data_IF_011955122131
#
_entry.id   IF_011955122131
#
_cell.length_a   1.000
_cell.length_b   1.000
_cell.length_c   1.000
_cell.angle_alpha   90.00
_cell.angle_beta   90.00
_cell.angle_gamma   90.00
#
_symmetry.space_group_name_H-M   'P 1'
#
loop_
_entity.id
_entity.type
_entity.pdbx_description
1 polymer ?
#
# COMPACT_ATOMS: atom_id res chain seq x y z
N UNK A 1 -8.06 -38.29 34.03
CA UNK A 1 -7.46 -37.32 35.10
C UNK A 1 -5.99 -37.11 34.21
N UNK A 2 -5.60 -35.57 34.05
CA UNK A 2 -5.87 -34.36 35.37
C UNK A 2 -6.01 -34.98 36.60
N UNK A 3 -5.05 -34.55 37.27
CA UNK A 3 -4.26 -33.01 37.64
C UNK A 3 -3.48 -32.88 38.20
N UNK A 4 -2.22 -31.98 38.69
CA UNK A 4 -1.63 -30.80 38.16
C UNK A 4 0.16 -30.75 37.53
N UNK A 5 0.56 -30.23 37.50
CA UNK A 5 1.71 -28.98 37.96
C UNK A 5 2.26 -29.36 39.58
N UNK A 6 3.10 -29.17 40.55
CA UNK A 6 4.81 -27.93 40.20
C UNK A 6 5.68 -28.25 40.66
N UNK A 7 6.38 -27.69 41.08
CA UNK A 7 7.34 -26.88 40.04
C UNK A 7 9.13 -26.78 40.44
N UNK A 8 9.69 -25.79 40.23
CA UNK A 8 10.81 -25.17 40.66
C UNK A 8 12.29 -25.34 40.30
N UNK A 9 13.60 -23.95 40.02
CA UNK A 9 14.26 -24.52 40.25
C UNK A 9 15.83 -25.16 39.82
N UNK A 10 16.35 -24.51 38.66
CA UNK A 10 17.88 -24.42 38.59
C UNK A 10 18.62 -23.16 37.66
N UNK A 11 19.50 -22.23 38.58
CA UNK A 11 19.78 -20.94 37.52
C UNK A 11 21.42 -21.18 37.40
N UNK A 12 22.05 -21.11 36.29
CA UNK A 12 23.10 -21.07 36.25
C UNK A 12 23.54 -20.05 34.73
N UNK A 13 23.82 -18.93 34.96
CA UNK A 13 24.81 -18.19 34.50
C UNK A 13 25.71 -18.26 33.60
N UNK A 14 26.47 -17.33 32.46
CA UNK A 14 27.01 -16.90 31.74
C UNK A 14 26.58 -15.41 31.49
N UNK A 15 27.94 -14.72 31.65
CA UNK A 15 28.27 -13.23 31.58
C UNK A 15 27.79 -12.03 30.41
N UNK A 16 26.76 -11.05 31.12
CA UNK A 16 27.38 -10.05 30.03
C UNK A 16 28.74 -8.77 30.44
N UNK A 17 29.15 -8.68 29.02
CA UNK A 17 30.46 -7.51 29.26
C UNK A 17 30.04 -6.04 29.97
N UNK A 18 30.68 -5.57 30.93
CA UNK A 18 30.11 -3.90 30.79
C UNK A 18 30.82 -2.73 30.32
N UNK A 19 29.85 -1.96 29.84
CA UNK A 19 30.48 -0.65 29.53
C UNK A 19 31.56 0.13 30.43
N UNK A 20 32.84 0.80 29.92
CA UNK A 20 33.39 1.47 30.41
C UNK A 20 35.06 1.84 29.56
N UNK A 21 35.25 2.74 28.72
CA UNK A 21 36.42 3.23 27.77
C UNK A 21 36.44 2.89 26.70
N UNK A 22 36.13 3.88 25.51
CA UNK A 22 36.94 5.26 25.50
C UNK A 22 35.92 7.02 25.45
N UNK A 23 37.29 7.24 26.47
CA UNK A 23 37.04 8.73 25.99
C UNK A 23 37.95 9.38 25.07
N UNK A 24 37.91 10.39 24.84
CA UNK A 24 39.61 11.50 23.79
C UNK A 24 38.65 11.26 22.33
N UNK A 25 38.73 11.50 21.47
CA UNK A 25 38.83 13.29 21.28
C UNK A 25 37.91 14.65 20.72
N UNK A 26 38.04 15.31 21.67
CA UNK A 26 36.95 16.56 21.41
C UNK A 26 37.72 17.66 21.06
N UNK A 27 37.67 18.16 19.89
CA UNK A 27 37.76 20.19 19.39
C UNK A 27 36.82 20.37 18.81
N UNK A 28 35.90 20.85 18.99
CA UNK A 28 35.02 22.14 18.45
C UNK A 28 34.29 23.09 19.25
N UNK A 29 34.32 24.84 19.44
CA UNK A 29 34.06 25.17 19.99
C UNK A 29 32.72 25.87 19.83
N UNK A 30 31.50 25.76 20.54
CA UNK A 30 30.28 26.35 20.43
C UNK A 30 29.93 27.60 19.90
N UNK A 31 29.12 28.42 19.01
CA UNK A 31 28.09 29.36 18.53
C UNK A 31 26.88 28.57 18.96
N UNK A 32 25.92 28.91 20.08
CA UNK A 32 26.27 30.86 20.66
C UNK A 32 24.47 31.30 20.39
N UNK A 33 23.61 30.57 20.94
CA UNK A 33 22.19 30.67 21.00
C UNK A 33 21.62 30.86 22.29
N UNK A 34 20.58 31.95 22.70
CA UNK A 34 20.07 32.34 23.99
C UNK A 34 19.21 30.89 24.12
N UNK A 35 19.41 30.67 25.49
CA UNK A 35 17.93 30.47 26.28
C UNK A 35 16.49 31.35 26.69
N UNK A 36 15.57 31.63 26.46
CA UNK A 36 14.66 32.47 26.18
C UNK A 36 13.63 31.57 26.77
N UNK A 37 13.15 32.13 28.19
CA UNK A 37 12.19 30.90 28.65
C UNK A 37 10.59 31.96 28.47
N UNK A 38 9.79 31.95 27.67
CA UNK A 38 8.19 31.77 27.40
C UNK A 38 7.47 31.26 28.76
N UNK A 39 7.31 31.62 29.48
CA UNK A 39 6.10 31.41 30.72
C UNK A 39 4.82 31.93 30.17
N UNK A 40 4.14 31.47 29.00
CA UNK A 40 2.91 31.92 28.93
C UNK A 40 1.77 31.22 29.82
N UNK A 41 1.11 31.79 30.89
CA UNK A 41 0.17 31.21 31.61
C UNK A 41 -1.22 32.23 31.07
N UNK A 42 -2.11 31.38 30.92
CA UNK A 42 -3.87 32.01 30.88
C UNK A 42 -4.46 30.71 31.49
N UNK A 43 -5.26 31.39 32.31
CA UNK A 43 -6.39 30.49 32.83
C UNK A 43 -8.27 30.93 32.10
N UNK A 44 -8.53 29.93 31.82
CA UNK A 44 -9.85 30.81 30.65
C UNK A 44 -10.77 29.85 31.55
N UNK A 45 -11.81 30.13 32.85
CA UNK A 45 -13.02 29.41 33.05
C UNK A 45 -13.61 28.42 31.94
N UNK A 46 -13.23 27.40 31.40
CA UNK A 46 -14.60 26.60 31.57
C UNK A 46 -13.88 25.43 31.10
N UNK A 47 -13.80 24.01 31.55
CA UNK A 47 -13.48 22.74 31.91
C UNK A 47 -13.83 21.61 31.11
N UNK A 48 -13.59 21.61 29.58
CA UNK A 48 -13.79 21.19 28.79
C UNK A 48 -12.43 20.82 27.74
N UNK A 49 -11.91 19.48 27.74
CA UNK A 49 -10.58 19.65 26.54
C UNK A 49 -10.95 19.17 25.29
N UNK A 50 -10.42 19.86 24.28
CA UNK A 50 -10.98 19.50 22.93
C UNK A 50 -9.77 19.87 22.26
N UNK A 51 -9.21 18.61 21.64
CA UNK A 51 -8.02 18.74 20.97
C UNK A 51 -8.36 19.41 19.59
N UNK A 52 -8.03 20.80 19.77
CA UNK A 52 -7.73 21.58 18.60
C UNK A 52 -6.44 21.37 17.54
N UNK A 53 -6.43 20.91 16.19
CA UNK A 53 -5.36 20.91 15.28
C UNK A 53 -4.87 22.04 14.86
N UNK A 54 -3.37 22.49 15.41
CA UNK A 54 -2.79 24.10 14.62
C UNK A 54 -2.76 23.78 13.44
N UNK A 55 -3.35 25.03 12.70
CA UNK A 55 -2.65 24.95 11.17
C UNK A 55 -1.12 24.97 11.32
N UNK A 56 -0.93 24.57 10.05
CA UNK A 56 0.42 25.02 9.53
C UNK A 56 0.58 26.73 8.98
N UNK A 57 1.82 26.69 9.28
CA UNK A 57 2.82 28.13 8.76
C UNK A 57 2.47 28.36 7.23
N UNK A 58 2.24 29.59 6.63
CA UNK A 58 2.70 29.82 5.59
C UNK A 58 4.43 29.87 5.71
N UNK A 59 5.05 29.37 4.14
CA UNK A 59 6.54 30.06 4.34
C UNK A 59 6.48 30.87 3.23
N UNK A 60 7.41 31.69 3.83
CA UNK A 60 7.76 32.83 3.03
C UNK A 60 8.81 32.96 1.82
N UNK A 61 8.97 33.00 0.75
CA UNK A 61 9.56 32.58 -0.51
C UNK A 61 11.07 33.44 -0.48
N UNK A 62 11.57 34.07 0.73
CA UNK A 62 12.63 34.90 0.85
C UNK A 62 13.60 34.04 1.23
N UNK A 63 14.14 32.88 1.04
CA UNK A 63 15.75 32.18 1.55
C UNK A 63 16.37 31.12 0.40
N UNK A 64 15.56 31.27 -1.04
CA UNK A 64 16.82 30.74 -1.97
C UNK A 64 17.32 31.45 -2.75
N UNK A 65 18.63 32.06 -2.12
CA UNK A 65 19.78 32.84 -2.54
C UNK A 65 21.23 32.83 -2.25
N UNK A 66 21.68 31.48 -1.12
CA UNK A 66 23.14 31.95 -1.18
C UNK A 66 23.16 30.23 -0.81
N UNK A 67 24.16 29.46 -1.34
CA UNK A 67 25.38 29.04 -1.31
C UNK A 67 25.85 28.33 -2.69
N UNK A 68 26.52 28.85 -3.98
CA UNK A 68 26.92 28.24 -4.92
C UNK A 68 28.01 28.48 -5.14
N UNK A 69 29.29 28.19 -4.48
CA UNK A 69 30.57 28.54 -4.78
C UNK A 69 31.44 27.18 -3.61
N UNK A 70 31.98 26.13 -3.62
CA UNK A 70 33.37 25.78 -2.95
C UNK A 70 33.33 24.76 -4.32
N UNK A 71 34.70 24.54 -5.19
CA UNK A 71 35.11 23.92 -6.57
C UNK A 71 36.19 22.60 -6.22
N UNK A 72 35.80 21.75 -6.51
CA UNK A 72 37.26 20.83 -7.13
C UNK A 72 38.19 20.36 -6.34
N UNK A 73 38.13 19.09 -5.89
CA UNK A 73 38.81 17.92 -5.05
C UNK A 73 38.12 16.38 -5.63
N UNK A 74 39.24 16.27 -6.52
CA UNK A 74 39.01 14.76 -7.19
C UNK A 74 39.07 13.70 -5.91
N UNK A 75 38.77 12.53 -5.29
CA UNK A 75 38.67 11.73 -5.01
C UNK A 75 39.44 11.03 -5.37
N UNK A 76 40.02 9.71 -5.49
CA UNK A 76 40.90 8.71 -6.05
C UNK A 76 40.25 7.29 -5.36
N UNK A 77 39.93 6.42 -5.83
CA UNK A 77 39.38 4.91 -5.32
C UNK A 77 40.44 4.83 -4.23
N UNK A 78 40.57 4.29 -3.41
CA UNK A 78 41.72 2.92 -2.65
C UNK A 78 42.00 1.89 -3.36
N UNK A 79 43.19 1.87 -4.12
CA UNK A 79 44.02 0.60 -4.68
C UNK A 79 44.28 -0.53 -3.44
N UNK A 80 43.21 -1.29 -2.91
CA UNK A 80 43.55 -2.23 -2.49
C UNK A 80 43.27 -3.84 -2.66
N UNK A 81 43.95 -4.82 -2.64
CA UNK A 81 44.06 -6.24 -3.34
C UNK A 81 42.77 -6.82 -3.21
N UNK A 82 42.35 -7.60 -4.17
CA UNK A 82 40.98 -8.52 -4.04
C UNK A 82 40.89 -9.40 -2.86
N UNK A 83 40.24 -8.47 -1.91
CA UNK A 83 39.83 -10.05 -1.22
C UNK A 83 38.58 -11.07 -1.62
N UNK A 84 39.72 -12.46 -1.39
CA UNK A 84 38.92 -13.69 -1.60
C UNK A 84 37.80 -14.29 -0.47
N UNK A 85 36.33 -14.16 -0.72
CA UNK A 85 35.78 -14.28 -0.22
C UNK A 85 35.30 -15.79 -0.30
N UNK A 86 35.62 -16.92 1.14
CA UNK A 86 35.53 -18.30 0.34
C UNK A 86 34.06 -18.76 -0.15
N UNK A 87 33.83 -19.29 -1.25
CA UNK A 87 33.00 -19.06 -2.16
C UNK A 87 32.23 -20.59 -1.15
N UNK A 88 31.13 -20.60 -0.44
CA UNK A 88 30.12 -21.57 0.19
C UNK A 88 29.37 -22.37 -1.35
N UNK A 89 30.08 -23.24 -0.83
CA UNK A 89 29.45 -24.53 -2.14
C UNK A 89 27.63 -24.85 -1.20
N UNK A 90 26.85 -24.69 -2.11
CA UNK A 90 25.42 -24.88 -2.24
C UNK A 90 25.56 -26.09 -0.55
N UNK A 91 24.30 -26.44 -0.14
CA UNK A 91 24.12 -27.57 0.77
C UNK A 91 23.42 -28.61 -0.13
N UNK A 92 23.08 -29.81 0.29
CA UNK A 92 22.82 -31.01 -0.50
C UNK A 92 21.19 -30.80 -0.12
N UNK A 93 20.74 -30.84 -1.46
CA UNK A 93 19.31 -30.80 -1.43
C UNK A 93 18.79 -31.92 -0.62
N UNK A 94 17.31 -31.91 0.28
CA UNK A 94 16.95 -33.21 1.18
C UNK A 94 15.91 -34.14 -0.37
N UNK A 95 15.96 -35.54 0.18
CA UNK A 95 15.39 -36.16 -0.93
C UNK A 95 13.39 -35.74 -1.28
N UNK A 96 13.32 -35.92 -2.28
CA UNK A 96 12.43 -36.56 -3.21
C UNK A 96 11.19 -36.93 -2.01
N UNK A 97 10.12 -36.57 -2.06
CA UNK A 97 8.71 -37.33 -2.18
C UNK A 97 7.16 -36.10 -2.42
N UNK A 98 7.46 -35.49 -3.03
CA UNK A 98 6.43 -34.75 -4.31
C UNK A 98 6.76 -34.44 -5.58
N UNK A 99 6.11 -34.70 -6.10
CA UNK A 99 6.18 -33.82 -7.88
C UNK A 99 5.90 -32.22 -7.54
N UNK A 100 6.39 -31.63 -8.41
CA UNK A 100 6.19 -30.16 -8.49
C UNK A 100 4.88 -30.03 -8.85
N UNK A 101 3.77 -30.05 -8.54
CA UNK A 101 2.27 -30.47 -8.94
C UNK A 101 2.19 -28.53 -9.81
N UNK A 102 1.65 -28.71 -11.16
CA UNK A 102 1.81 -27.58 -11.43
C UNK A 102 1.45 -26.33 -10.96
N UNK A 103 2.02 -25.43 -10.59
CA UNK A 103 1.61 -24.10 -9.57
C UNK A 103 1.04 -23.31 -10.59
N UNK A 104 -0.25 -23.41 -10.89
CA UNK A 104 -1.06 -22.64 -11.77
C UNK A 104 -0.81 -20.99 -12.16
N UNK A 105 -0.58 -20.77 -13.62
CA UNK A 105 -0.25 -19.00 -13.25
C UNK A 105 -2.06 -18.67 -12.90
N UNK A 106 -1.20 -17.09 -12.29
CA UNK A 106 -2.33 -16.89 -11.55
C UNK A 106 -3.76 -16.72 -12.51
N UNK A 107 -4.81 -17.07 -12.12
CA UNK A 107 -5.84 -16.89 -12.57
C UNK A 107 -6.03 -15.42 -13.18
N UNK A 108 -6.99 -15.32 -14.14
CA UNK A 108 -7.82 -14.13 -14.82
C UNK A 108 -8.37 -13.86 -13.57
N UNK A 109 -8.35 -12.27 -13.26
CA UNK A 109 -8.58 -11.20 -11.67
C UNK A 109 -10.09 -11.53 -12.02
N UNK A 110 -10.48 -11.65 -13.53
CA UNK A 110 -11.98 -11.50 -13.60
C UNK A 110 -12.78 -12.61 -12.94
N UNK A 111 -11.54 -13.88 -12.57
CA UNK A 111 -12.71 -15.13 -12.26
C UNK A 111 -12.43 -15.24 -11.14
N UNK A 112 -11.86 -13.93 -9.83
CA UNK A 112 -11.46 -14.47 -8.88
C UNK A 112 -13.23 -13.75 -8.25
N UNK A 113 -14.14 -12.93 -9.09
CA UNK A 113 -15.22 -12.28 -8.75
C UNK A 113 -16.55 -12.73 -9.19
N UNK A 114 -17.76 -12.95 -8.57
CA UNK A 114 -18.37 -13.88 -8.70
C UNK A 114 -19.52 -13.08 -9.73
N UNK A 115 -19.48 -12.33 -9.84
CA UNK A 115 -19.97 -11.09 -10.62
C UNK A 115 -18.70 -10.28 -11.75
N UNK A 116 -19.18 -10.07 -13.07
CA UNK A 116 -18.31 -9.01 -14.18
C UNK A 116 -18.11 -7.24 -13.21
N UNK A 117 -17.09 -6.94 -13.72
CA UNK A 117 -16.98 -5.49 -13.62
C UNK A 117 -17.35 -5.25 -11.75
N UNK A 118 -16.43 -5.97 -10.98
CA UNK A 118 -16.48 -6.01 -9.55
C UNK A 118 -16.51 -4.39 -8.97
N UNK A 119 -16.89 -4.51 -8.28
CA UNK A 119 -16.93 -3.31 -7.12
C UNK A 119 -16.47 -3.73 -6.23
N UNK A 120 -14.54 -3.22 -5.81
CA UNK A 120 -14.06 -3.83 -4.54
C UNK A 120 -14.33 -2.25 -3.61
N UNK A 121 -14.82 -2.65 -2.91
CA UNK A 121 -14.54 -1.90 -1.95
C UNK A 121 -13.44 -1.84 -0.86
N UNK A 122 -12.83 -0.49 -0.66
CA UNK A 122 -11.73 -0.29 0.23
C UNK A 122 -11.92 0.01 1.71
N UNK A 123 -11.12 -0.72 2.27
CA UNK A 123 -11.35 -0.54 3.89
C UNK A 123 -9.66 0.23 4.17
N UNK A 124 -9.74 1.43 4.77
CA UNK A 124 -8.36 1.90 5.18
C UNK A 124 -8.59 1.62 6.93
N UNK A 125 -7.37 0.93 7.35
CA UNK A 125 -6.93 0.54 8.75
C UNK A 125 -6.75 1.67 9.32
N UNK A 126 -6.53 1.15 10.49
CA UNK A 126 -6.16 2.27 11.67
C UNK A 126 -4.45 2.11 10.91
N UNK A 127 -3.84 3.43 11.63
CA UNK A 127 -1.89 3.49 11.48
C UNK A 127 -1.51 2.39 12.01
N UNK A 128 -0.65 1.39 11.37
CA UNK A 128 0.20 0.89 11.97
C UNK A 128 1.54 0.87 13.06
N UNK A 129 1.52 0.27 14.04
CA UNK A 129 2.41 0.18 15.11
C UNK A 129 3.53 1.19 14.79
N UNK A 130 4.06 2.29 15.74
CA UNK A 130 5.12 2.88 15.12
C UNK A 130 4.69 4.10 14.95
N UNK A 131 3.49 4.20 13.57
CA UNK A 131 2.56 5.67 13.58
C UNK A 131 2.13 6.22 14.44
N UNK A 132 2.11 7.63 13.89
CA UNK A 132 1.75 8.32 14.99
C UNK A 132 0.05 8.29 15.25
N UNK A 133 -0.85 8.15 16.04
CA UNK A 133 -1.88 7.76 16.35
C UNK A 133 -2.41 6.51 16.46
N UNK A 134 -1.52 5.55 16.28
CA UNK A 134 -1.83 4.20 16.51
C UNK A 134 -1.97 4.01 18.31
N UNK A 135 -3.02 3.06 18.66
CA UNK A 135 -3.60 2.97 19.58
C UNK A 135 -3.44 1.20 20.26
N UNK A 136 -4.12 0.27 19.17
CA UNK A 136 -3.21 -1.15 19.51
C UNK A 136 -4.26 -1.71 18.28
N UNK A 137 -3.32 -3.14 18.04
CA UNK A 137 -3.70 -3.96 17.03
C UNK A 137 -5.20 -3.82 16.86
N UNK A 138 -5.77 -4.33 18.01
CA UNK A 138 -7.05 -5.18 18.37
C UNK A 138 -8.18 -4.05 17.69
N UNK A 139 -8.01 -3.01 17.99
CA UNK A 139 -8.73 -1.70 17.72
C UNK A 139 -8.94 -1.09 16.05
N UNK A 140 -7.85 -1.84 15.57
CA UNK A 140 -7.83 -1.63 14.39
C UNK A 140 -7.85 -3.04 13.78
N UNK A 141 -7.85 -3.80 14.11
CA UNK A 141 -8.82 -4.78 13.51
C UNK A 141 -10.43 -5.21 13.53
N UNK A 142 -10.89 -4.66 14.58
CA UNK A 142 -12.49 -4.44 14.99
C UNK A 142 -12.93 -3.78 14.28
N UNK A 143 -12.59 -1.90 14.17
CA UNK A 143 -12.68 -0.68 12.46
C UNK A 143 -12.61 -1.63 11.78
N UNK A 144 -11.29 -2.80 11.11
CA UNK A 144 -11.26 -3.35 9.96
C UNK A 144 -12.69 -4.33 9.46
N UNK A 145 -12.83 -5.31 10.63
CA UNK A 145 -13.77 -6.20 10.67
C UNK A 145 -14.85 -5.58 10.36
N UNK A 146 -15.92 -4.37 11.12
CA UNK A 146 -17.22 -3.17 11.03
C UNK A 146 -16.95 -3.14 9.54
N UNK A 147 -16.16 -2.13 9.12
CA UNK A 147 -16.25 -1.65 7.95
C UNK A 147 -16.68 -2.85 7.09
N UNK A 148 -15.64 -4.11 6.98
CA UNK A 148 -16.08 -5.14 6.17
C UNK A 148 -17.51 -5.64 6.37
N UNK A 149 -17.92 -5.79 7.71
CA UNK A 149 -19.38 -6.25 7.90
C UNK A 149 -20.50 -5.30 7.06
N UNK A 150 -20.18 -3.84 7.10
CA UNK A 150 -21.31 -2.68 6.28
C UNK A 150 -20.63 -2.82 5.03
N UNK A 151 -19.69 -3.50 4.42
CA UNK A 151 -19.29 -3.79 2.70
C UNK A 151 -19.94 -4.87 2.64
N UNK A 152 -19.95 -5.80 3.09
CA UNK A 152 -20.53 -7.38 3.17
C UNK A 152 -21.85 -7.43 3.18
N UNK A 153 -22.67 -6.79 4.21
CA UNK A 153 -24.17 -6.89 4.14
C UNK A 153 -24.60 -5.99 3.11
N UNK A 154 -23.92 -4.54 2.21
CA UNK A 154 -24.50 -4.14 1.27
C UNK A 154 -24.47 -5.50 0.22
N UNK A 155 -23.75 -6.31 0.26
CA UNK A 155 -23.27 -6.77 -1.14
C UNK A 155 -22.02 -6.65 -2.23
N UNK A 156 -20.92 -5.88 -1.91
CA UNK A 156 -19.97 -5.59 -2.38
C UNK A 156 -19.11 -7.04 -3.20
N UNK A 157 -18.28 -6.59 -4.33
CA UNK A 157 -17.86 -7.47 -4.79
C UNK A 157 -16.92 -8.16 -4.57
N UNK A 158 -16.20 -7.60 -3.72
CA UNK A 158 -14.51 -7.73 -3.25
C UNK A 158 -14.27 -6.52 -2.34
N UNK A 159 -13.25 -6.83 -1.70
CA UNK A 159 -12.60 -5.51 -0.70
C UNK A 159 -11.26 -5.55 -0.80
N UNK A 160 -10.61 -4.61 -0.36
CA UNK A 160 -9.48 -4.11 -0.51
C UNK A 160 -8.67 -3.65 1.20
N UNK A 161 -7.66 -3.86 1.61
CA UNK A 161 -7.13 -3.79 2.44
C UNK A 161 -5.73 -2.27 2.39
N UNK A 162 -5.94 -1.25 2.64
CA UNK A 162 -4.99 -0.48 2.34
C UNK A 162 -4.63 0.41 3.65
N UNK A 163 -3.25 0.75 3.85
CA UNK A 163 -2.84 1.25 5.29
C UNK A 163 -2.82 2.94 5.28
N UNK A 164 -3.76 3.70 4.73
CA UNK A 164 -3.49 4.97 4.63
C UNK A 164 -3.20 5.63 5.42
N UNK A 165 -3.71 5.45 6.50
CA UNK A 165 -3.33 6.09 8.02
C UNK A 165 -2.47 5.84 8.71
N UNK A 166 -1.26 5.14 7.36
CA UNK A 166 0.24 5.28 8.22
C UNK A 166 0.85 6.40 7.43
N UNK A 167 0.27 7.78 7.16
CA UNK A 167 0.53 8.68 6.39
C UNK A 167 1.32 9.48 7.47
N UNK A 168 2.49 10.32 7.30
CA UNK A 168 3.49 10.52 6.24
C UNK A 168 4.08 9.07 6.29
N UNK A 169 3.80 7.99 4.79
CA UNK A 169 4.07 6.48 5.06
C UNK A 169 5.44 6.70 4.38
N UNK A 170 6.44 5.76 4.79
CA UNK A 170 7.70 5.59 4.25
C UNK A 170 7.97 4.70 3.21
N UNK A 171 8.99 4.76 2.72
CA UNK A 171 9.55 3.12 1.29
C UNK A 171 9.37 2.39 1.65
N UNK A 172 9.01 0.96 0.90
CA UNK A 172 9.39 -0.35 1.21
C UNK A 172 10.23 -1.02 1.90
N UNK A 173 11.47 0.14 1.63
CA UNK A 173 13.24 -0.19 1.98
C UNK A 173 13.28 0.42 4.02
N UNK A 174 12.12 1.41 4.09
CA UNK A 174 12.16 1.52 5.13
C UNK A 174 11.39 1.19 6.38
N UNK A 175 9.89 0.40 5.44
CA UNK A 175 9.56 -0.33 6.74
C UNK A 175 10.00 -1.39 7.66
N UNK A 176 9.78 -1.45 8.90
CA UNK A 176 9.97 -2.45 9.69
C UNK A 176 9.03 -3.62 10.03
N UNK A 177 8.94 -4.52 10.42
CA UNK A 177 8.60 -5.72 10.58
C UNK A 177 6.99 -5.74 11.48
N UNK A 178 7.25 -5.07 11.63
CA UNK A 178 5.71 -4.20 12.45
C UNK A 178 4.50 -3.90 11.53
N UNK A 179 5.41 -3.01 10.23
CA UNK A 179 4.18 -3.17 9.53
C UNK A 179 3.30 -4.67 8.35
N UNK A 180 4.24 -5.11 8.51
CA UNK A 180 3.95 -6.63 8.03
C UNK A 180 3.23 -7.43 9.20
N UNK A 181 3.43 -7.36 10.24
CA UNK A 181 2.81 -8.18 11.14
C UNK A 181 1.45 -7.56 11.22
N UNK A 182 1.14 -6.26 11.28
CA UNK A 182 0.10 -5.52 11.73
C UNK A 182 -0.97 -5.73 10.17
N UNK A 183 -0.48 -5.20 8.86
CA UNK A 183 -1.38 -5.50 7.88
C UNK A 183 -1.73 -7.42 7.64
N UNK A 184 -0.91 -7.84 8.04
CA UNK A 184 -1.25 -9.34 8.51
C UNK A 184 -2.52 -9.85 9.34
N UNK A 185 -2.36 -9.29 10.60
CA UNK A 185 -3.27 -9.77 11.38
C UNK A 185 -4.43 -8.89 11.16
N UNK A 186 -4.73 -7.66 10.39
CA UNK A 186 -5.72 -7.23 9.79
C UNK A 186 -6.69 -7.43 8.87
N UNK A 187 -5.42 -8.08 7.77
CA UNK A 187 -6.02 -8.48 6.68
C UNK A 187 -6.87 -10.27 6.62
N UNK A 188 -5.92 -10.71 7.74
CA UNK A 188 -6.58 -12.10 8.16
C UNK A 188 -7.71 -12.13 8.85
N UNK A 189 -8.31 -10.97 9.84
CA UNK A 189 -9.60 -11.20 10.51
C UNK A 189 -10.28 -10.53 9.37
N UNK A 190 -10.21 -9.61 8.41
CA UNK A 190 -11.38 -9.47 7.25
C UNK A 190 -11.38 -10.42 6.18
N UNK A 191 -10.75 -11.23 6.05
CA UNK A 191 -10.16 -12.20 4.73
C UNK A 191 -11.17 -13.49 5.49
N UNK A 192 -10.99 -14.17 6.92
CA UNK A 192 -12.10 -14.77 7.90
C UNK A 192 -13.25 -14.47 7.96
N UNK A 193 -13.68 -12.64 7.61
CA UNK A 193 -15.25 -12.60 7.66
C UNK A 193 -15.71 -12.22 6.57
N UNK A 194 -14.92 -11.94 5.73
CA UNK A 194 -15.43 -11.65 4.03
C UNK A 194 -15.97 -13.48 3.38
N UNK A 195 -15.08 -14.38 4.03
CA UNK A 195 -15.24 -15.82 3.34
C UNK A 195 -15.08 -16.14 1.68
N UNK A 196 -16.25 -16.25 0.97
CA UNK A 196 -16.07 -16.50 -0.33
C UNK A 196 -15.79 -15.05 -1.39
N UNK A 197 -16.40 -14.13 -0.54
CA UNK A 197 -15.61 -12.60 -0.78
C UNK A 197 -14.35 -12.58 -1.55
N UNK A 198 -13.63 -12.38 -2.51
CA UNK A 198 -12.16 -11.73 -2.14
C UNK A 198 -11.70 -10.82 -1.63
N UNK A 199 -10.93 -10.87 -0.89
CA UNK A 199 -10.06 -9.95 -0.67
C UNK A 199 -8.61 -9.40 -0.40
N UNK A 200 -8.12 -8.52 -1.20
CA UNK A 200 -7.18 -7.59 -1.65
C UNK A 200 -5.94 -6.87 -0.91
N UNK A 201 -5.03 -7.27 -1.03
CA UNK A 201 -3.96 -6.21 -0.03
C UNK A 201 -2.75 -4.83 -0.36
N UNK A 202 -3.02 -3.59 -0.12
CA UNK A 202 -2.27 -2.75 -0.64
C UNK A 202 -1.45 -2.26 0.75
N UNK A 203 -0.08 -1.89 0.55
CA UNK A 203 0.88 -1.31 1.93
C UNK A 203 1.56 -0.28 0.83
N UNK A 204 1.42 0.96 1.67
CA UNK A 204 1.80 2.12 0.95
C UNK A 204 3.27 3.06 2.36
N UNK A 205 4.10 3.07 1.47
CA UNK A 205 4.51 3.37 0.28
C UNK A 205 4.86 2.30 -1.06
N UNK A 206 4.69 2.01 -1.72
CA UNK A 206 5.12 0.90 -2.97
C UNK A 206 5.58 -0.29 -1.91
N UNK A 207 4.59 -0.73 -0.80
CA UNK A 207 5.17 -1.91 0.15
C UNK A 207 4.29 -3.06 -0.83
N UNK A 208 5.28 -3.71 -2.15
CA UNK A 208 4.35 -3.98 -3.05
C UNK A 208 5.12 -5.74 -2.49
N UNK A 209 6.24 -5.92 -2.47
CA UNK A 209 6.83 -7.22 -1.80
C UNK A 209 5.76 -7.76 -0.22
N UNK A 210 5.84 -6.18 0.86
CA UNK A 210 5.15 -6.78 1.92
C UNK A 210 3.76 -6.72 2.02
N UNK A 211 3.24 -6.13 0.26
CA UNK A 211 1.53 -6.79 0.39
C UNK A 211 1.42 -8.08 -0.18
N UNK A 212 2.39 -8.53 -0.98
CA UNK A 212 2.61 -10.55 -1.23
C UNK A 212 2.55 -11.15 -0.04
N UNK A 213 3.49 -10.52 0.78
CA UNK A 213 3.95 -11.60 2.27
C UNK A 213 2.72 -11.53 3.43
N UNK A 214 2.15 -10.32 3.16
CA UNK A 214 0.96 -9.74 3.99
C UNK A 214 -0.43 -10.99 3.46
N UNK A 215 -0.42 -10.61 2.11
CA UNK A 215 -1.47 -11.48 1.52
C UNK A 215 -1.74 -13.11 1.02
N UNK A 216 -0.67 -13.61 1.25
CA UNK A 216 -0.15 -14.86 0.99
C UNK A 216 -0.57 -15.36 2.69
N UNK A 217 0.41 -14.78 3.46
CA UNK A 217 0.37 -15.42 5.47
C UNK A 217 -1.52 -14.73 6.01
N UNK A 218 -2.25 -13.90 5.11
CA UNK A 218 -3.15 -13.62 5.78
C UNK A 218 -4.50 -14.66 5.02
N UNK A 219 -4.03 -15.41 3.68
CA UNK A 219 -4.85 -16.02 2.77
C UNK A 219 -5.88 -15.23 1.83
N UNK A 220 -5.05 -14.02 1.37
CA UNK A 220 -5.77 -12.98 0.46
C UNK A 220 -5.72 -13.19 -0.98
N UNK A 221 -6.55 -13.10 -1.85
CA UNK A 221 -6.40 -13.16 -3.25
C UNK A 221 -6.27 -12.46 -4.31
N UNK A 222 -5.93 -11.46 -3.81
CA UNK A 222 -5.20 -10.62 -4.91
C UNK A 222 -4.05 -9.77 -4.23
N UNK A 223 -3.01 -8.19 -4.75
CA UNK A 223 -2.50 -7.07 -4.52
C UNK A 223 -2.77 -6.19 -5.48
N UNK A 224 -3.08 -4.59 -4.49
CA UNK A 224 -2.88 -3.73 -5.60
C UNK A 224 -1.10 -3.09 -5.30
N UNK A 225 -0.49 -2.92 -6.09
CA UNK A 225 0.52 -2.38 -6.39
C UNK A 225 0.79 -0.93 -6.92
N UNK A 226 1.44 -0.07 -5.88
CA UNK A 226 2.22 1.39 -6.61
C UNK A 226 3.19 1.23 -7.62
N UNK A 227 3.26 2.37 -8.82
CA UNK A 227 4.86 2.03 -9.03
C UNK A 227 5.23 0.79 -9.73
N UNK A 228 4.85 0.28 -10.62
CA UNK A 228 5.07 -0.85 -11.20
C UNK A 228 5.87 -0.96 -12.20
N UNK A 229 5.93 0.03 -12.75
CA UNK A 229 6.91 0.76 -14.09
C UNK A 229 7.11 2.01 -13.76
N UNK A 230 8.43 2.30 -14.34
CA UNK A 230 9.28 3.84 -14.50
C UNK A 230 9.08 4.68 -13.10
N UNK A 231 9.88 5.09 -12.78
CA UNK A 231 10.35 6.09 -11.73
C UNK A 231 9.28 7.35 -11.65
N UNK A 232 8.68 7.88 -10.80
CA UNK A 232 7.96 8.69 -10.71
C UNK A 232 8.21 9.74 -9.48
N UNK A 233 8.13 11.05 -9.13
CA UNK A 233 8.22 11.55 -8.37
C UNK A 233 7.34 12.54 -7.55
N UNK A 234 7.45 11.56 -6.42
CA UNK A 234 6.43 12.15 -5.47
C UNK A 234 6.38 12.83 -4.56
N UNK A 235 4.95 13.67 -3.04
CA UNK A 235 5.68 14.04 -2.14
C UNK A 235 6.26 13.15 -0.89
N UNK A 236 6.71 12.22 -1.42
CA UNK A 236 7.86 11.34 -0.72
C UNK A 236 9.10 10.83 -1.48
N UNK A 237 9.50 11.87 -2.23
CA UNK A 237 10.55 11.65 -3.31
C UNK A 237 10.55 10.66 -4.62
N UNK A 238 11.62 10.15 -4.80
CA UNK A 238 11.88 9.39 -5.92
C UNK A 238 11.18 7.54 -5.53
N UNK A 239 10.08 7.30 -6.38
CA UNK A 239 9.46 5.62 -6.25
C UNK A 239 10.12 5.24 -7.57
N UNK A 240 10.48 4.15 -7.14
CA UNK A 240 11.61 3.36 -8.27
C UNK A 240 10.23 1.90 -8.51
N UNK A 241 10.87 1.84 -10.18
CA UNK A 241 9.72 1.06 -10.57
C UNK A 241 10.11 -0.49 -9.82
N UNK A 242 9.16 -1.02 -9.65
CA UNK A 242 8.78 -2.27 -8.46
C UNK A 242 8.50 -3.46 -9.02
N UNK A 243 8.49 -3.27 -10.09
CA UNK A 243 7.61 -4.65 -10.97
C UNK A 243 8.91 -6.19 -11.08
N UNK A 244 10.20 -5.98 -11.17
CA UNK A 244 11.20 -6.43 -11.53
C UNK A 244 11.65 -7.32 -10.03
N UNK A 245 11.50 -6.70 -9.02
CA UNK A 245 11.67 -7.01 -7.53
C UNK A 245 10.62 -8.07 -7.38
N UNK A 246 9.54 -7.08 -7.36
CA UNK A 246 7.89 -8.11 -6.89
C UNK A 246 7.76 -9.06 -7.34
N UNK A 247 7.86 -9.10 -8.61
CA UNK A 247 7.28 -10.43 -9.58
C UNK A 247 8.55 -11.81 -9.18
N UNK A 248 9.83 -11.12 -8.64
CA UNK A 248 10.62 -12.69 -7.78
C UNK A 248 10.35 -12.95 -6.60
N UNK A 249 10.51 -11.82 -6.12
CA UNK A 249 9.30 -12.21 -4.65
C UNK A 249 8.05 -13.09 -4.43
N UNK A 250 7.77 -12.35 -5.62
CA UNK A 250 5.98 -13.58 -5.73
C UNK A 250 6.48 -14.71 -5.69
N UNK A 251 7.44 -14.95 -6.84
CA UNK A 251 7.94 -16.41 -7.18
C UNK A 251 8.75 -16.99 -5.85
N UNK A 252 9.64 -16.50 -5.22
CA UNK A 252 10.51 -16.94 -4.12
C UNK A 252 9.31 -17.35 -2.76
N UNK A 253 8.23 -16.50 -2.38
CA UNK A 253 7.40 -17.32 -1.90
C UNK A 253 6.59 -18.19 -1.58
N UNK A 254 6.51 -18.45 -3.22
CA UNK A 254 4.96 -19.14 -3.68
C UNK A 254 3.84 -18.61 -4.01
N UNK A 255 3.88 -17.64 -4.00
CA UNK A 255 2.44 -16.76 -4.09
C UNK A 255 2.59 -16.17 -5.38
N UNK A 256 2.68 -17.39 -6.54
CA UNK A 256 2.44 -16.94 -8.00
C UNK A 256 1.13 -17.12 -8.47
N UNK A 257 0.34 -17.96 -8.04
CA UNK A 257 -1.13 -17.42 -7.76
C UNK A 257 -1.47 -16.25 -7.39
N UNK A 258 -1.22 -15.34 -6.39
CA UNK A 258 -1.59 -14.26 -6.12
C UNK A 258 -1.69 -13.02 -7.14
N UNK A 259 -2.44 -12.84 -8.07
CA UNK A 259 -2.39 -11.67 -8.83
C UNK A 259 -2.08 -10.21 -8.38
N UNK A 260 -1.15 -9.36 -9.18
CA UNK A 260 -1.33 -8.17 -9.03
C UNK A 260 -1.68 -7.18 -9.63
N UNK A 261 -2.73 -6.36 -9.29
CA UNK A 261 -3.31 -4.83 -9.82
C UNK A 261 -2.68 -4.19 -9.59
N UNK A 262 -2.19 -3.57 -11.16
CA UNK A 262 -0.88 -2.67 -10.85
C UNK A 262 -1.49 -1.19 -11.58
N UNK A 263 -0.85 0.04 -11.14
CA UNK A 263 -1.09 1.14 -10.83
C UNK A 263 -0.15 1.59 -12.18
N UNK A 264 -0.52 1.80 -13.47
CA UNK A 264 -0.32 1.97 -14.66
C UNK A 264 0.68 3.62 -14.74
N UNK A 265 -0.16 4.50 -13.72
CA UNK A 265 0.56 5.43 -13.14
C UNK A 265 0.49 6.08 -11.79
N UNK A 266 1.01 6.38 -10.84
CA UNK A 266 0.88 6.76 -9.81
C UNK A 266 0.31 7.95 -8.93
N UNK A 267 -1.19 8.07 -8.14
CA UNK A 267 -1.13 8.84 -8.05
C UNK A 267 -0.64 9.40 -6.92
N UNK A 268 -0.78 10.76 -6.76
CA UNK A 268 -0.16 12.24 -5.84
C UNK A 268 1.62 11.58 -6.73
N UNK A 269 2.08 12.04 -7.83
CA UNK A 269 3.05 12.21 -8.35
C UNK A 269 3.34 12.87 -9.41
N UNK A 270 4.45 13.63 -9.55
CA UNK A 270 4.77 14.06 -11.29
C UNK A 270 5.75 13.01 -11.60
N UNK A 271 5.10 13.12 -13.59
CA UNK A 271 5.42 12.05 -14.15
C UNK A 271 6.70 13.26 -15.31
N UNK A 272 7.42 14.22 -14.87
CA UNK A 272 8.35 15.03 -15.56
C UNK A 272 9.33 14.36 -16.21
N UNK A 273 10.12 12.99 -15.64
CA UNK A 273 10.87 12.46 -16.36
C UNK A 273 10.65 11.28 -17.05
N UNK A 274 9.26 11.41 -17.16
CA UNK A 274 8.37 10.02 -18.12
C UNK A 274 7.29 11.05 -19.20
N UNK A 275 7.26 12.30 -19.39
CA UNK A 275 6.20 12.93 -20.31
C UNK A 275 6.96 12.91 -21.68
N UNK A 276 7.56 12.60 -21.95
CA UNK A 276 8.01 11.27 -23.12
C UNK A 276 7.05 10.58 -23.73
N UNK A 277 6.77 9.68 -22.67
CA UNK A 277 5.87 8.29 -22.85
C UNK A 277 4.24 8.89 -22.47
N UNK A 278 3.01 8.43 -23.38
CA UNK A 278 2.14 8.63 -23.35
C UNK A 278 1.79 7.36 -22.14
N UNK A 279 0.17 7.76 -21.95
CA UNK A 279 -0.38 6.47 -20.97
C UNK A 279 -0.38 5.50 -22.11
N UNK A 280 -0.82 5.41 -22.88
CA UNK A 280 -0.50 4.06 -23.81
C UNK A 280 0.99 3.40 -23.85
N UNK A 281 1.98 4.08 -23.72
CA UNK A 281 3.45 3.69 -24.22
C UNK A 281 3.04 2.82 -22.55
N UNK A 282 2.97 3.85 -21.56
CA UNK A 282 3.38 2.99 -19.95
C UNK A 282 2.55 2.05 -20.05
N UNK A 283 0.99 1.90 -20.45
CA UNK A 283 0.17 0.72 -20.38
C UNK A 283 0.49 -0.39 -21.07
N UNK A 284 1.24 -0.33 -22.16
CA UNK A 284 1.98 -1.39 -23.31
C UNK A 284 3.00 -2.45 -22.58
N UNK A 285 3.58 -1.84 -21.50
CA UNK A 285 4.27 -2.14 -20.66
C UNK A 285 3.82 -3.17 -19.52
N UNK A 286 2.93 -2.83 -19.32
CA UNK A 286 2.59 -2.95 -18.09
C UNK A 286 2.25 -5.24 -18.06
N UNK A 287 1.56 -5.53 -19.14
CA UNK A 287 1.98 -7.01 -19.53
C UNK A 287 3.41 -7.96 -19.09
N UNK A 288 4.16 -7.39 -20.04
CA UNK A 288 5.56 -7.53 -19.87
C UNK A 288 6.29 -7.19 -19.14
N UNK A 289 5.94 -6.72 -18.03
CA UNK A 289 6.50 -6.66 -16.57
C UNK A 289 5.68 -7.37 -15.36
N UNK A 290 4.32 -8.67 -15.94
CA UNK A 290 4.19 -9.21 -15.38
C UNK A 290 2.85 -8.92 -14.36
N UNK A 291 2.39 -7.21 -14.86
CA UNK A 291 0.90 -7.26 -13.99
C UNK A 291 -0.34 -8.36 -14.70
N UNK A 292 -1.35 -8.83 -13.83
CA UNK A 292 -1.80 -9.82 -13.88
C UNK A 292 -3.20 -8.65 -14.23
N UNK A 293 -3.40 -7.36 -13.72
CA UNK A 293 -4.31 -6.34 -14.34
C UNK A 293 -4.16 -4.76 -14.01
N UNK A 294 -4.04 -3.63 -14.89
CA UNK A 294 -3.96 -2.76 -14.79
C UNK A 294 -5.17 -1.79 -14.30
N UNK A 295 -4.26 -0.61 -13.74
CA UNK A 295 -5.38 0.11 -12.81
C UNK A 295 -4.95 1.54 -13.31
N UNK A 296 -5.88 2.39 -13.35
CA UNK A 296 -5.62 3.90 -14.06
C UNK A 296 -6.52 4.75 -12.90
N UNK A 297 -6.35 5.63 -12.20
CA UNK A 297 -6.79 6.90 -11.60
C UNK A 297 -6.50 8.21 -12.19
N UNK A 298 -7.64 9.13 -11.30
CA UNK A 298 -7.23 10.77 -11.76
C UNK A 298 -6.08 10.72 -11.19
N UNK A 299 -5.70 11.81 -10.71
CA UNK A 299 -4.37 12.82 -10.36
C UNK A 299 -4.23 12.66 -8.84
N UNK A 300 -5.31 12.85 -8.37
CA UNK A 300 -5.54 12.70 -6.60
C UNK A 300 -6.97 11.78 -6.19
N UNK A 301 -6.82 11.54 -5.09
CA UNK A 301 -7.70 10.45 -4.11
C UNK A 301 -9.19 11.22 -4.43
N UNK A 302 -9.92 10.49 -5.16
CA UNK A 302 -11.52 10.73 -5.61
C UNK A 302 -11.29 11.36 -6.34
N UNK A 303 -10.37 11.45 -7.43
CA UNK A 303 -10.48 12.01 -8.74
C UNK A 303 -10.97 10.50 -9.54
N UNK A 304 -11.85 10.71 -10.69
CA UNK A 304 -11.76 9.45 -11.81
C UNK A 304 -10.69 9.93 -12.78
N UNK A 305 -9.91 9.18 -13.80
CA UNK A 305 -9.33 8.43 -14.93
C UNK A 305 -10.36 9.80 -15.98
N UNK A 306 -9.74 10.09 -16.90
CA UNK A 306 -10.68 10.96 -17.99
C UNK A 306 -11.11 9.84 -18.91
N UNK A 307 -11.79 10.00 -19.91
CA UNK A 307 -12.06 9.53 -20.97
C UNK A 307 -11.10 8.96 -22.08
N UNK A 308 -10.74 10.02 -22.14
CA UNK A 308 -9.09 9.33 -23.01
C UNK A 308 -7.80 8.93 -22.29
N UNK A 309 -7.80 9.03 -20.79
CA UNK A 309 -7.11 8.14 -19.98
C UNK A 309 -7.73 6.57 -20.41
N UNK A 310 -8.94 6.31 -20.32
CA UNK A 310 -9.66 5.34 -20.19
C UNK A 310 -8.98 4.53 -22.08
N UNK A 311 -9.75 5.20 -22.73
CA UNK A 311 -9.25 4.88 -24.33
C UNK A 311 -7.60 4.62 -24.53
N UNK A 312 -6.88 5.23 -23.95
CA UNK A 312 -5.65 5.15 -24.62
C UNK A 312 -5.23 3.98 -24.14
N UNK A 313 -5.82 3.75 -22.76
CA UNK A 313 -5.36 2.23 -21.98
C UNK A 313 -5.67 1.27 -22.78
N UNK A 314 -7.25 1.13 -23.23
CA UNK A 314 -7.98 0.08 -23.02
C UNK A 314 -7.64 -0.41 -24.66
N UNK A 315 -6.83 0.72 -25.39
CA UNK A 315 -6.69 0.17 -26.86
C UNK A 315 -5.25 -0.49 -26.80
N UNK A 316 -4.39 -0.50 -25.65
CA UNK A 316 -3.35 -1.35 -26.08
C UNK A 316 -3.42 -2.17 -24.51
N UNK A 317 -4.31 -2.14 -23.54
CA UNK A 317 -4.05 -3.50 -22.72
C UNK A 317 -4.68 -4.70 -22.67
N UNK A 318 -3.19 -5.50 -22.87
CA UNK A 318 -3.59 -7.52 -22.93
C UNK A 318 -4.63 -7.58 -21.93
N UNK A 319 -4.36 -6.92 -20.57
CA UNK A 319 -4.86 -7.35 -19.28
C UNK A 319 -5.93 -6.84 -18.90
N UNK A 320 -6.74 -6.91 -18.35
CA UNK A 320 -7.98 -6.39 -17.71
C UNK A 320 -7.56 -5.26 -17.09
N UNK A 321 -8.76 -4.27 -17.33
CA UNK A 321 -8.03 -2.64 -17.02
C UNK A 321 -9.71 -1.89 -15.85
N UNK A 322 -8.80 -1.48 -14.59
CA UNK A 322 -9.40 -1.17 -13.67
C UNK A 322 -9.36 0.43 -13.35
N UNK A 323 -10.53 0.68 -12.96
CA UNK A 323 -10.47 2.25 -12.44
C UNK A 323 -10.24 2.48 -11.25
N UNK A 324 -9.16 2.82 -10.40
CA UNK A 324 -8.56 3.10 -9.51
C UNK A 324 -8.71 4.49 -8.31
N UNK A 325 -9.68 5.40 -8.91
CA UNK A 325 -10.02 6.27 -8.01
C UNK A 325 -11.27 6.89 -8.33
N UNK A 326 -12.38 7.75 -7.83
CA UNK A 326 -13.23 8.75 -8.14
C UNK A 326 -14.34 7.86 -9.14
N UNK A 327 -14.42 6.91 -9.09
CA UNK A 327 -16.08 6.15 -9.29
C UNK A 327 -17.04 6.55 -8.69
N UNK A 328 -18.03 6.77 -8.86
CA UNK A 328 -18.67 7.44 -8.09
C UNK A 328 -20.19 6.98 -8.14
N UNK A 329 -21.64 6.39 -7.88
CA UNK A 329 -22.80 6.44 -8.05
C UNK A 329 -23.65 7.08 -9.59
N UNK A 330 -23.14 8.54 -9.51
CA UNK A 330 -23.30 9.06 -11.11
C UNK A 330 -22.13 8.93 -11.88
N UNK A 331 -21.25 8.91 -11.51
CA UNK A 331 -20.58 8.48 -12.67
C UNK A 331 -20.02 6.85 -13.95
N UNK A 332 -20.20 6.02 -12.31
CA UNK A 332 -20.46 4.36 -12.86
C UNK A 332 -20.41 3.86 -13.91
N UNK A 333 -22.17 4.48 -14.74
CA UNK A 333 -22.96 4.06 -15.77
C UNK A 333 -21.74 4.61 -16.70
N UNK A 334 -21.18 5.68 -17.34
CA UNK A 334 -20.21 5.96 -18.05
C UNK A 334 -19.31 5.49 -17.85
N UNK A 335 -18.38 4.69 -16.99
CA UNK A 335 -17.30 4.55 -17.06
C UNK A 335 -17.39 3.01 -17.41
N UNK A 336 -18.44 2.76 -17.07
CA UNK A 336 -19.12 0.77 -17.13
C UNK A 336 -18.46 0.39 -18.43
N UNK A 337 -18.66 0.63 -20.17
CA UNK A 337 -18.57 0.14 -21.14
C UNK A 337 -16.37 -0.51 -21.17
N UNK A 338 -15.58 0.81 -20.64
CA UNK A 338 -14.30 0.67 -20.95
C UNK A 338 -13.79 -0.46 -20.13
N UNK A 339 -14.09 -0.61 -18.66
CA UNK A 339 -13.42 -1.02 -17.68
C UNK A 339 -13.93 -2.57 -17.62
N UNK A 340 -12.77 -3.78 -16.69
CA UNK A 340 -13.29 -4.84 -16.35
C UNK A 340 -13.85 -4.82 -14.86
N UNK A 341 -13.36 -3.90 -13.96
CA UNK A 341 -14.01 -3.55 -12.96
C UNK A 341 -13.52 -2.07 -11.98
N UNK A 342 -13.92 -2.04 -10.64
CA UNK A 342 -13.48 -0.87 -10.04
C UNK A 342 -13.11 -0.43 -8.73
N UNK A 343 -11.89 -0.24 -8.09
CA UNK A 343 -11.60 0.43 -6.80
C UNK A 343 -12.39 1.32 -6.36
N UNK A 344 -12.70 1.14 -5.15
CA UNK A 344 -13.40 2.17 -4.78
C UNK A 344 -13.54 2.45 -2.84
N UNK A 345 -12.96 3.52 -2.99
CA UNK A 345 -12.49 4.07 -1.28
C UNK A 345 -13.10 5.40 -0.29
N UNK A 346 -13.01 6.53 -1.15
CA UNK A 346 -13.63 7.49 -0.20
C UNK A 346 -15.07 8.13 -0.40
N UNK A 347 -15.33 7.40 -1.91
CA UNK A 347 -16.79 7.57 -2.22
C UNK A 347 -17.89 6.83 -1.48
N UNK A 348 -17.46 5.99 -0.43
CA UNK A 348 -18.05 4.87 0.63
C UNK A 348 -18.07 5.78 1.80
N UNK A 349 -17.51 6.54 1.87
CA UNK A 349 -17.39 7.05 3.48
C UNK A 349 -17.87 8.37 3.44
N UNK A 350 -18.51 8.83 4.92
CA UNK A 350 -19.00 10.11 4.93
C UNK A 350 -18.66 11.07 4.58
N UNK A 351 -19.44 11.98 3.54
CA UNK A 351 -19.07 13.47 2.97
C UNK A 351 -17.77 12.92 1.89
N UNK A 352 -17.97 11.71 1.66
CA UNK A 352 -16.79 11.44 0.07
C UNK A 352 -15.45 11.54 1.00
N UNK A 353 -15.52 11.47 2.18
CA UNK A 353 -13.72 11.77 2.89
C UNK A 353 -13.20 10.46 3.32
N UNK A 354 -12.04 10.09 2.78
CA UNK A 354 -11.12 8.95 2.83
C UNK A 354 -10.50 8.55 4.01
N UNK A 355 -10.45 9.53 4.78
CA UNK A 355 -10.62 9.13 6.66
C UNK A 355 -11.54 9.56 7.52
N UNK A 356 -12.70 9.38 6.95
CA UNK A 356 -14.63 9.31 7.37
C UNK A 356 -15.00 8.09 7.62
N UNK A 357 -15.39 7.51 8.40
CA UNK A 357 -16.46 6.46 8.64
C UNK A 357 -16.77 5.94 7.27
N UNK A 358 -17.31 4.43 7.40
CA UNK A 358 -18.10 4.00 6.12
C UNK A 358 -19.27 4.64 6.65
N UNK A 359 -20.14 5.04 5.10
CA UNK A 359 -21.93 4.81 5.63
C UNK A 359 -22.30 3.83 4.26
N UNK A 360 -23.66 3.55 5.14
CA UNK A 360 -24.07 2.25 4.93
C UNK A 360 -24.49 2.38 3.26
N UNK A 361 -25.54 3.67 3.39
CA UNK A 361 -26.14 4.34 2.58
C UNK A 361 -25.81 4.26 0.91
N UNK A 362 -24.52 5.07 1.40
CA UNK A 362 -23.41 4.97 -0.35
C UNK A 362 -22.97 3.81 -0.30
N UNK A 363 -22.84 3.12 0.16
CA UNK A 363 -22.59 1.72 -0.10
C UNK A 363 -23.35 1.24 -0.95
N UNK A 364 -24.57 1.43 -0.24
CA UNK A 364 -26.14 0.69 -0.50
C UNK A 364 -26.21 1.32 -2.27
N UNK A 365 -26.35 2.73 -2.62
CA UNK A 365 -26.08 3.50 -3.35
C UNK A 365 -24.92 3.17 -4.19
N UNK A 366 -23.80 2.56 -4.23
CA UNK A 366 -22.57 2.32 -5.00
C UNK A 366 -22.56 0.91 -5.50
N UNK A 367 -23.72 0.12 -4.90
CA UNK A 367 -23.65 -1.33 -5.42
C UNK A 367 -24.85 -1.39 -6.04
N UNK A 368 -26.23 -0.48 -5.77
CA UNK A 368 -27.79 -0.63 -6.54
C UNK A 368 -27.11 0.05 -7.84
N UNK A 369 -25.92 1.07 -7.85
CA UNK A 369 -25.83 1.80 -9.07
C UNK A 369 -25.32 1.02 -10.62
N UNK A 370 -24.10 -0.23 -9.67
CA UNK A 370 -23.29 -0.91 -10.22
C UNK A 370 -24.30 -2.41 -11.00
N UNK A 371 -25.32 -2.87 -10.14
CA UNK A 371 -26.58 -3.63 -10.51
C UNK A 371 -27.25 -3.04 -11.60
N UNK A 372 -27.40 -1.38 -12.14
CA UNK A 372 -28.41 -1.28 -12.88
C UNK A 372 -27.38 -0.71 -14.25
N UNK A 373 -25.90 -0.53 -13.62
CA UNK A 373 -24.73 -0.58 -15.05
C UNK A 373 -24.43 -2.24 -15.32
N UNK A 374 -24.39 -2.95 -14.97
CA UNK A 374 -24.48 -4.59 -15.13
C UNK A 374 -25.79 -4.64 -16.15
N UNK A 375 -26.53 -4.53 -15.86
CA UNK A 375 -28.28 -4.84 -16.59
C UNK A 375 -28.16 -3.70 -17.54
N UNK A 376 -28.14 -2.59 -17.76
CA UNK A 376 -27.92 -1.76 -18.63
C UNK A 376 -26.52 -1.80 -19.88
N UNK A 377 -25.70 -2.76 -19.33
CA UNK A 377 -24.60 -2.82 -20.29
C UNK A 377 -24.77 -4.49 -20.96
N UNK A 378 -25.65 -4.92 -20.26
CA UNK A 378 -26.00 -6.75 -20.86
C UNK A 378 -26.83 -6.36 -21.50
N UNK A 379 -27.36 -5.94 -21.99
CA UNK A 379 -28.71 -5.10 -22.56
C UNK A 379 -28.40 -4.18 -23.72
N UNK A 380 -26.98 -3.67 -23.79
CA UNK A 380 -26.94 -2.94 -24.80
C UNK A 380 -25.97 -3.75 -26.19
N UNK A 381 -25.45 -5.30 -24.88
CA UNK A 381 -24.87 -5.95 -26.28
C UNK A 381 -25.20 -6.71 -27.06
N UNK A 382 -24.78 -7.20 -28.59
CA UNK A 382 -26.08 -7.61 -29.78
C UNK A 382 -26.20 -9.33 -28.99
N UNK A 383 -27.25 -9.65 -29.31
CA UNK A 383 -27.73 -10.99 -29.10
C UNK A 383 -26.80 -12.08 -29.54
N UNK A 384 -26.37 -12.96 -28.84
CA UNK A 384 -25.43 -13.83 -28.68
C UNK A 384 -26.02 -15.41 -30.05
#
# INVERSE_FOLDING_TARGET
>A
MRVQAEAYASQQHIHMPSQRHMQQTWRGRPTGAMEERVTMSSRNDNGREGLRQAPYGKIDEEMVKESASVTGRTVEPPSGPPVNLPVRRPAAAPHSGAEPGARSMPADVRALFEKPRPVIAMIHTGPSPGVPGFVCVDSAVDRAVAEAEVYLGAGVDGILVENMHDFPCVHEREMGPEVAAFMTRVAHAVKRRAGRVPVGVQVLFQGNRTALAVALAAGCDFIRAEGWTHAHVADKGIADASAGTTVRYRHQIGADHIPVLADVRKKHAAHAWTADLSLADLARGMALHRADAVVVTGGHTGEPPTPADLEAVRSVAEVPLFVGSGATPENLRALFPWVDGFIVGSALKEGGRWNAPVCSERVERMVAAAEQARAAHQAALPPN
#
